data_IF_763441823842
#
_entry.id   IF_763441823842
#
_cell.length_a   1.000
_cell.length_b   1.000
_cell.length_c   1.000
_cell.angle_alpha   90.00
_cell.angle_beta   90.00
_cell.angle_gamma   90.00
#
_symmetry.space_group_name_H-M   'P 1'
#
loop_
_entity.id
_entity.type
_entity.pdbx_description
1 polymer ?
#
# COMPACT_ATOMS: atom_id res chain seq x y z
N UNK A 1 -1.60 49.43 -62.75
CA UNK A 1 -2.50 48.33 -62.38
C UNK A 1 -1.64 47.85 -61.28
N UNK A 2 -2.33 47.79 -60.54
CA UNK A 2 -1.26 47.10 -59.04
C UNK A 2 -2.37 45.84 -58.69
N UNK A 3 -1.46 44.52 -58.55
CA UNK A 3 -2.55 43.27 -58.15
C UNK A 3 -1.78 43.09 -56.66
N UNK A 4 -2.94 43.16 -56.23
CA UNK A 4 -2.91 43.19 -54.78
C UNK A 4 -2.70 41.73 -54.34
N UNK A 5 -1.56 40.50 -54.16
CA UNK A 5 -1.73 39.14 -53.71
C UNK A 5 -2.33 39.08 -52.73
N UNK A 6 -3.06 38.80 -51.97
CA UNK A 6 -3.41 38.30 -50.61
C UNK A 6 -3.04 37.31 -49.98
N UNK A 7 -2.11 37.43 -48.71
CA UNK A 7 -1.08 36.09 -48.60
C UNK A 7 -1.95 35.66 -47.05
N UNK A 8 -2.77 34.49 -47.65
CA UNK A 8 -3.39 33.86 -46.12
C UNK A 8 -2.71 33.23 -45.39
N UNK A 9 -2.15 33.66 -44.65
CA UNK A 9 -0.68 32.73 -43.59
C UNK A 9 -2.08 31.40 -42.69
N UNK A 10 -2.12 30.57 -42.95
CA UNK A 10 -2.28 29.40 -42.14
C UNK A 10 -2.08 29.28 -40.62
N UNK A 11 -2.19 29.58 -39.73
CA UNK A 11 -1.26 29.71 -38.60
C UNK A 11 -2.17 28.28 -37.76
N UNK A 12 -1.11 27.27 -37.78
CA UNK A 12 -0.86 25.93 -37.46
C UNK A 12 -1.92 25.58 -35.71
N UNK A 13 -2.87 24.80 -35.69
CA UNK A 13 -3.88 25.07 -34.33
C UNK A 13 -2.42 23.74 -33.71
N UNK A 14 -2.06 24.55 -32.81
CA UNK A 14 -0.74 23.89 -31.61
C UNK A 14 -1.84 22.48 -30.99
N UNK A 15 -2.00 21.47 -30.79
CA UNK A 15 -2.36 20.74 -29.91
C UNK A 15 -1.96 20.51 -28.69
N UNK A 16 -2.31 21.28 -27.67
CA UNK A 16 -1.52 21.60 -26.38
C UNK A 16 -2.26 20.37 -25.71
N UNK A 17 -1.24 19.49 -25.97
CA UNK A 17 -1.52 17.73 -24.74
C UNK A 17 -1.27 18.82 -23.37
N UNK A 18 -2.25 18.76 -22.85
CA UNK A 18 -1.96 19.22 -21.17
C UNK A 18 -2.06 17.57 -20.67
N UNK A 19 -0.81 17.58 -20.18
CA UNK A 19 0.06 16.14 -19.80
C UNK A 19 -0.66 16.30 -18.10
N UNK A 20 -2.07 15.82 -17.90
CA UNK A 20 -2.64 15.42 -16.43
C UNK A 20 -1.09 14.89 -15.78
N UNK A 21 -0.53 15.67 -14.96
CA UNK A 21 0.42 15.54 -13.99
C UNK A 21 -0.88 14.42 -12.91
N UNK A 22 -0.10 13.34 -12.89
CA UNK A 22 -0.83 12.74 -11.92
C UNK A 22 -0.49 13.48 -10.35
N UNK A 23 -1.17 14.13 -9.52
CA UNK A 23 -0.82 14.14 -8.75
C UNK A 23 -0.93 13.24 -7.20
N UNK A 24 0.56 13.49 -7.19
CA UNK A 24 0.90 12.20 -6.16
C UNK A 24 0.14 12.78 -4.72
N UNK A 25 -0.65 12.02 -4.04
CA UNK A 25 -1.36 12.73 -2.71
C UNK A 25 -1.02 11.86 -1.75
N UNK A 26 -0.05 12.47 -1.06
CA UNK A 26 0.79 11.73 0.25
C UNK A 26 -0.70 11.73 1.45
N UNK A 27 -0.97 10.95 1.85
CA UNK A 27 -1.97 11.01 2.98
C UNK A 27 -1.31 10.84 4.25
N UNK A 28 -0.51 10.20 4.67
CA UNK A 28 0.02 9.97 5.94
C UNK A 28 1.71 9.89 5.87
N UNK A 29 2.65 10.77 6.98
CA UNK A 29 3.81 10.40 7.06
C UNK A 29 3.61 9.39 8.11
N UNK A 30 4.51 8.52 8.14
CA UNK A 30 5.25 7.68 9.34
C UNK A 30 4.77 7.75 10.66
N UNK A 31 4.82 9.32 11.62
CA UNK A 31 4.64 9.07 12.49
C UNK A 31 2.62 9.44 12.68
N UNK A 32 2.19 9.99 11.34
CA UNK A 32 0.78 10.06 11.71
C UNK A 32 0.37 8.94 11.45
N UNK A 33 0.70 7.72 10.69
CA UNK A 33 -0.02 6.32 10.72
C UNK A 33 0.49 5.53 11.59
N UNK A 34 1.49 5.46 12.42
CA UNK A 34 1.71 5.30 13.80
C UNK A 34 0.60 5.90 14.24
N UNK A 35 0.56 6.82 14.82
CA UNK A 35 -0.60 7.65 15.52
C UNK A 35 -2.34 6.75 15.47
N UNK A 36 -2.54 6.66 14.08
CA UNK A 36 -3.76 6.57 13.74
C UNK A 36 -3.90 5.06 13.56
N UNK A 37 -3.19 3.68 13.29
CA UNK A 37 -3.08 2.48 13.86
C UNK A 37 -3.13 2.62 15.21
N UNK A 38 -2.53 3.21 16.02
CA UNK A 38 -2.50 2.77 17.34
C UNK A 38 -2.12 4.12 18.43
N UNK A 39 -3.33 4.92 18.64
CA UNK A 39 -3.73 6.02 19.22
C UNK A 39 -3.34 5.82 20.70
N UNK A 40 -3.00 4.71 21.08
CA UNK A 40 -2.49 4.38 22.34
C UNK A 40 -1.29 4.13 22.59
N UNK A 41 -0.62 3.92 21.62
CA UNK A 41 1.27 3.95 21.81
C UNK A 41 1.96 5.14 22.56
N UNK A 42 2.68 4.42 23.36
CA UNK A 42 3.55 5.93 24.08
C UNK A 42 5.06 5.41 23.42
N UNK A 43 5.40 4.43 22.81
CA UNK A 43 6.87 4.17 22.19
C UNK A 43 6.68 2.93 21.22
N UNK A 44 7.10 3.53 20.17
CA UNK A 44 7.65 2.34 19.39
C UNK A 44 9.42 1.57 19.32
N UNK A 45 8.99 0.92 19.23
CA UNK A 45 10.82 0.27 18.95
C UNK A 45 10.76 -0.80 17.74
N UNK A 46 11.74 -0.13 17.16
CA UNK A 46 12.33 -0.46 15.56
C UNK A 46 12.60 -2.31 15.37
N UNK A 47 12.03 -2.85 14.42
CA UNK A 47 12.14 -4.15 14.59
C UNK A 47 12.15 -4.23 12.83
N UNK A 48 12.72 -3.40 12.06
CA UNK A 48 12.97 -3.58 10.98
C UNK A 48 14.21 -4.21 10.72
N UNK A 49 13.72 -5.36 9.47
CA UNK A 49 15.20 -6.07 8.67
C UNK A 49 14.82 -6.77 7.51
N UNK A 50 15.97 -7.28 7.32
CA UNK A 50 16.24 -7.57 5.84
C UNK A 50 16.30 -8.79 5.75
N UNK A 51 15.29 -9.88 4.80
CA UNK A 51 15.24 -10.88 4.52
C UNK A 51 15.98 -11.46 3.66
N UNK A 52 17.22 -13.01 3.75
CA UNK A 52 17.61 -13.54 3.47
C UNK A 52 16.94 -13.86 2.25
N UNK A 53 17.67 -14.56 0.76
CA UNK A 53 17.20 -15.06 0.33
C UNK A 53 16.32 -16.18 0.08
N UNK A 54 16.43 -17.03 1.56
CA UNK A 54 15.40 -18.40 1.69
C UNK A 54 14.12 -17.88 2.18
N UNK A 55 14.96 -16.86 3.63
CA UNK A 55 13.29 -16.37 4.19
C UNK A 55 12.32 -15.87 3.01
N UNK A 56 12.91 -14.79 1.97
CA UNK A 56 12.07 -14.42 1.10
C UNK A 56 11.30 -15.65 0.15
N UNK A 57 12.33 -16.60 -0.34
CA UNK A 57 11.49 -17.60 -1.25
C UNK A 57 10.14 -18.08 0.08
N UNK A 58 10.70 -18.38 1.16
CA UNK A 58 10.01 -19.17 2.05
C UNK A 58 8.42 -18.16 2.61
N UNK A 59 8.63 -16.92 2.57
CA UNK A 59 7.72 -16.12 2.62
C UNK A 59 6.69 -16.11 1.35
N UNK A 60 7.48 -15.97 0.35
CA UNK A 60 6.93 -16.27 -1.04
C UNK A 60 6.00 -17.07 -1.04
N UNK A 61 6.11 -18.13 -1.13
CA UNK A 61 5.32 -19.49 -1.12
C UNK A 61 4.61 -19.66 -0.20
N UNK A 62 4.46 -19.05 0.84
CA UNK A 62 3.50 -19.23 1.57
C UNK A 62 2.55 -18.23 1.39
N UNK A 63 2.77 -16.75 1.31
CA UNK A 63 1.94 -15.94 0.48
C UNK A 63 1.33 -16.00 -0.66
N UNK A 64 2.13 -16.74 -1.62
CA UNK A 64 1.45 -16.84 -2.92
C UNK A 64 1.57 -16.14 -3.55
N UNK A 65 3.01 -15.05 -3.40
CA UNK A 65 3.20 -14.01 -3.87
C UNK A 65 4.68 -13.69 -3.57
N UNK A 66 5.36 -12.77 -4.56
CA UNK A 66 6.64 -12.68 -4.54
C UNK A 66 6.78 -11.40 -3.76
N UNK A 67 8.06 -11.74 -2.99
CA UNK A 67 8.90 -10.66 -2.21
C UNK A 67 9.81 -9.94 -2.81
N UNK A 68 9.16 -8.61 -3.62
CA UNK A 68 9.82 -7.29 -4.03
C UNK A 68 11.04 -6.81 -3.43
N UNK A 69 10.79 -6.96 -2.20
CA UNK A 69 11.56 -5.83 -1.24
C UNK A 69 11.90 -6.73 0.08
N UNK A 70 13.35 -7.14 0.05
CA UNK A 70 13.89 -7.68 1.43
C UNK A 70 13.97 -6.76 2.41
N UNK A 71 14.17 -5.60 1.93
CA UNK A 71 13.68 -4.80 3.35
C UNK A 71 12.44 -4.25 3.90
N UNK A 72 12.35 -5.21 5.12
CA UNK A 72 10.85 -4.57 5.55
C UNK A 72 10.93 -3.63 7.16
N UNK A 73 10.32 -2.72 6.67
CA UNK A 73 9.99 -2.00 7.73
C UNK A 73 8.67 -2.23 8.80
N UNK A 74 9.48 -2.05 10.38
CA UNK A 74 8.63 -2.87 10.83
C UNK A 74 8.82 -1.98 12.66
N UNK A 75 7.58 -1.85 13.55
CA UNK A 75 7.72 -0.78 14.57
C UNK A 75 7.00 -1.99 15.73
N UNK A 76 7.49 -2.10 16.85
CA UNK A 76 6.27 -2.62 18.00
C UNK A 76 5.75 -1.57 18.61
N UNK A 77 4.47 -0.97 18.61
CA UNK A 77 4.07 -0.14 19.33
C UNK A 77 3.89 -0.83 20.70
N UNK A 78 4.21 -0.19 21.54
CA UNK A 78 4.08 -0.52 23.53
C UNK A 78 2.75 0.82 24.07
N UNK A 79 1.90 0.71 24.78
CA UNK A 79 1.14 1.39 25.85
C UNK A 79 1.13 1.56 27.05
N UNK A 80 0.62 1.77 27.73
CA UNK A 80 0.07 1.80 29.11
C UNK A 80 0.25 0.33 29.67
N UNK A 81 -0.20 -0.29 28.99
CA UNK A 81 -0.38 -2.16 29.43
C UNK A 81 0.61 -2.88 28.83
N UNK A 82 1.38 -2.54 28.16
CA UNK A 82 2.55 -3.62 27.32
C UNK A 82 2.21 -3.33 26.04
N UNK A 83 2.62 -4.29 24.73
CA UNK A 83 2.73 -4.36 23.31
C UNK A 83 0.74 -4.19 23.07
N UNK A 84 0.88 -3.63 21.99
CA UNK A 84 -0.07 -2.97 21.60
C UNK A 84 -0.22 -3.91 20.20
N UNK A 85 0.83 -4.05 19.22
CA UNK A 85 0.64 -4.74 18.08
C UNK A 85 2.19 -4.63 17.22
N UNK A 86 2.22 -4.84 16.30
CA UNK A 86 3.62 -4.72 15.27
C UNK A 86 2.76 -3.82 13.81
N UNK A 87 3.63 -2.80 13.69
CA UNK A 87 3.26 -1.69 12.56
C UNK A 87 4.00 -2.20 11.32
N UNK A 88 3.63 -1.87 10.23
CA UNK A 88 4.43 -2.58 9.37
C UNK A 88 4.30 -1.31 8.17
N UNK A 89 5.55 -0.86 7.39
CA UNK A 89 5.24 0.40 6.61
C UNK A 89 5.97 -0.48 5.63
N UNK A 90 5.21 -0.65 4.13
CA UNK A 90 5.61 -1.78 3.05
C UNK A 90 4.82 -0.37 2.10
N UNK A 91 4.95 -1.03 0.82
CA UNK A 91 4.64 -0.79 -0.61
C UNK A 91 4.71 -1.55 -1.70
N UNK A 92 3.69 -1.34 -2.88
CA UNK A 92 3.42 -2.63 -3.73
C UNK A 92 3.45 -1.94 -4.91
N UNK A 93 3.77 -2.02 -6.14
CA UNK A 93 3.57 -1.66 -7.25
C UNK A 93 2.02 -1.70 -7.44
N UNK A 94 1.54 -0.44 -8.14
CA UNK A 94 -0.13 -0.01 -8.58
C UNK A 94 0.18 -0.77 -9.70
N UNK A 95 -0.83 -0.09 -10.78
CA UNK A 95 -0.57 0.19 -12.29
C UNK A 95 0.60 0.54 -13.15
N UNK A 96 0.93 1.57 -12.85
CA UNK A 96 2.32 2.80 -13.57
C UNK A 96 3.08 3.34 -11.88
N UNK A 97 2.41 3.52 -10.81
CA UNK A 97 3.29 4.01 -9.46
C UNK A 97 2.97 3.20 -8.43
N UNK A 98 3.58 3.36 -7.49
CA UNK A 98 3.76 2.60 -5.82
C UNK A 98 2.67 3.58 -5.38
N UNK A 99 2.06 2.35 -4.03
CA UNK A 99 0.90 2.47 -3.39
C UNK A 99 1.86 2.42 -2.07
N UNK A 100 1.98 2.94 -1.27
CA UNK A 100 2.67 2.93 0.73
C UNK A 100 1.44 2.88 0.89
N UNK A 101 1.59 1.72 1.84
CA UNK A 101 0.59 1.23 2.87
C UNK A 101 1.15 1.05 3.93
N UNK A 102 0.38 1.13 5.07
CA UNK A 102 1.23 0.85 6.33
C UNK A 102 -0.23 -0.73 7.22
N UNK A 103 0.31 -1.35 7.64
CA UNK A 103 -0.57 -2.36 8.33
C UNK A 103 -0.42 -2.98 9.85
N UNK A 104 -1.22 -2.31 10.83
CA UNK A 104 -0.85 -3.08 12.08
C UNK A 104 -1.52 -3.85 12.09
N UNK A 105 -1.01 -4.95 12.67
CA UNK A 105 -1.06 -6.05 13.70
C UNK A 105 -1.48 -6.26 15.39
N UNK A 106 -2.30 -6.99 15.32
CA UNK A 106 -2.46 -7.15 17.17
C UNK A 106 -1.36 -7.96 17.71
N UNK A 107 -1.19 -8.35 18.70
CA UNK A 107 -0.03 -8.97 19.75
C UNK A 107 -0.25 -10.51 19.12
N UNK A 108 -1.64 -11.08 18.82
CA UNK A 108 -2.20 -12.56 18.28
C UNK A 108 -1.58 -12.61 16.52
N UNK A 109 -1.23 -11.61 16.07
CA UNK A 109 -0.68 -11.27 14.87
C UNK A 109 -2.13 -10.99 13.58
N UNK A 110 -3.40 -10.86 14.37
CA UNK A 110 -4.25 -10.95 13.17
C UNK A 110 -4.67 -9.14 12.91
N UNK A 111 -4.61 -8.69 11.75
CA UNK A 111 -4.68 -7.50 11.26
C UNK A 111 -5.74 -6.37 11.69
N UNK A 112 -5.38 -5.35 12.53
CA UNK A 112 -5.53 -4.42 13.12
C UNK A 112 -6.60 -3.57 12.97
N UNK A 113 -5.48 -3.10 11.20
CA UNK A 113 -5.69 -2.17 10.40
C UNK A 113 -4.90 -1.87 9.63
N UNK A 114 -5.08 -1.03 8.62
CA UNK A 114 -4.49 -1.11 7.66
C UNK A 114 -4.77 0.86 7.32
N UNK A 115 -4.10 1.32 6.30
CA UNK A 115 -4.13 3.08 6.03
C UNK A 115 -2.75 2.58 4.53
N UNK A 116 -3.81 3.62 3.57
CA UNK A 116 -3.24 3.89 2.35
C UNK A 116 -2.19 4.92 2.93
N UNK A 117 -0.88 5.34 2.82
CA UNK A 117 -0.19 6.42 3.04
C UNK A 117 -0.13 7.50 1.95
N UNK A 118 0.46 6.88 0.38
CA UNK A 118 0.55 7.45 -0.34
C UNK A 118 0.27 6.59 -1.61
N UNK A 119 -0.22 7.47 -2.52
CA UNK A 119 -1.05 7.13 -3.73
C UNK A 119 -1.07 8.05 -4.72
N UNK A 120 -0.24 7.19 -5.76
CA UNK A 120 0.21 8.21 -6.68
C UNK A 120 -0.08 7.66 -8.30
N UNK A 121 -1.10 6.52 -7.78
CA UNK A 121 -2.27 5.96 -9.43
C UNK A 121 -2.96 7.54 -10.08
N UNK A 122 -3.03 7.36 -11.02
CA UNK A 122 -4.63 8.79 -11.53
C UNK A 122 -6.00 7.50 -11.33
N UNK A 123 -5.83 6.47 -11.22
CA UNK A 123 -7.29 6.03 -10.87
C UNK A 123 -7.31 5.28 -9.85
N UNK A 124 -8.45 4.43 -8.99
CA UNK A 124 -8.09 3.21 -8.05
C UNK A 124 -7.84 3.73 -6.39
N UNK A 125 -8.15 5.00 -6.18
CA UNK A 125 -7.53 5.70 -4.56
C UNK A 125 -9.09 5.28 -3.75
N UNK A 126 -10.14 4.50 -4.57
CA UNK A 126 -10.98 3.88 -3.73
C UNK A 126 -10.55 2.89 -2.55
N UNK A 127 -9.88 2.44 -3.09
CA UNK A 127 -8.54 1.11 -2.02
C UNK A 127 -8.73 2.55 -0.52
N UNK A 128 -8.54 3.41 -0.44
CA UNK A 128 -8.28 4.48 0.68
C UNK A 128 -9.63 4.44 1.94
N UNK A 129 -10.85 3.90 0.86
CA UNK A 129 -12.36 3.51 1.38
C UNK A 129 -12.39 3.02 2.83
N UNK A 130 -12.94 3.49 4.07
CA UNK A 130 -12.59 2.45 5.31
C UNK A 130 -13.35 1.51 4.94
N UNK A 131 -14.30 1.11 4.42
CA UNK A 131 -15.09 -0.07 4.08
C UNK A 131 -14.25 -0.93 3.52
N UNK A 132 -13.62 -0.55 3.01
CA UNK A 132 -12.87 -1.41 1.85
C UNK A 132 -11.78 -2.21 2.68
N UNK A 133 -11.10 -0.83 3.43
CA UNK A 133 -9.67 -1.90 4.38
C UNK A 133 -10.64 -2.40 5.52
N UNK A 134 -11.24 -2.11 6.04
CA UNK A 134 -12.50 -2.53 6.84
C UNK A 134 -12.61 -4.05 7.10
N UNK A 135 -12.26 -4.75 5.39
CA UNK A 135 -12.41 -6.33 5.34
C UNK A 135 -11.31 -7.20 6.22
N UNK A 136 -10.47 -6.55 5.82
CA UNK A 136 -8.93 -7.23 6.37
C UNK A 136 -9.17 -7.40 7.75
N UNK A 137 -9.34 -6.81 8.43
CA UNK A 137 -9.68 -6.54 10.18
C UNK A 137 -9.98 -7.79 10.59
N UNK A 138 -8.84 -8.72 11.74
CA UNK A 138 -9.02 -10.01 12.38
C UNK A 138 -8.54 -10.89 11.25
N UNK A 139 -7.80 -10.56 10.24
CA UNK A 139 -7.48 -11.46 9.26
C UNK A 139 -6.10 -12.33 9.66
N UNK A 140 -5.34 -13.59 9.21
CA UNK A 140 -4.42 -13.64 10.39
C UNK A 140 -3.64 -14.79 9.06
N UNK A 141 -2.30 -14.56 8.69
CA UNK A 141 -1.83 -15.98 8.19
C UNK A 141 -2.05 -17.31 8.15
N UNK A 142 -2.11 -18.03 7.26
CA UNK A 142 -2.70 -18.78 7.03
C UNK A 142 -4.21 -19.03 6.35
N UNK A 143 -5.05 -17.84 6.48
CA UNK A 143 -6.66 -17.75 6.47
C UNK A 143 -6.38 -17.03 4.82
N UNK A 144 -7.53 -17.60 4.16
CA UNK A 144 -7.71 -17.22 2.83
C UNK A 144 -8.00 -15.78 2.74
N UNK A 145 -7.30 -15.38 1.80
CA UNK A 145 -6.71 -13.36 1.45
C UNK A 145 -7.01 -13.11 -0.22
N UNK A 146 -7.71 -12.83 -0.75
CA UNK A 146 -7.56 -12.47 -2.17
C UNK A 146 -9.02 -12.01 -2.38
N UNK A 147 -8.37 -11.09 -3.46
CA UNK A 147 -9.85 -10.80 -4.37
C UNK A 147 -11.03 -11.65 -4.78
N UNK A 148 -12.35 -11.36 -4.39
CA UNK A 148 -13.78 -11.85 -4.41
C UNK A 148 -13.82 -13.26 -3.60
N UNK A 149 -12.12 -13.69 -2.94
CA UNK A 149 -12.14 -14.25 -1.78
C UNK A 149 -11.54 -14.38 -0.35
N UNK A 150 -11.80 -13.58 0.71
CA UNK A 150 -13.06 -12.84 0.69
C UNK A 150 -13.02 -11.15 0.96
N UNK A 151 -11.49 -10.72 0.09
CA UNK A 151 -11.87 -9.09 -0.02
C UNK A 151 -12.70 -8.65 -1.35
N UNK A 152 -13.74 -8.03 -1.32
CA UNK A 152 -14.14 -7.75 -2.46
C UNK A 152 -13.53 -6.68 -3.15
N UNK A 153 -13.49 -6.94 -4.76
CA UNK A 153 -13.04 -5.92 -5.39
C UNK A 153 -13.60 -4.21 -5.68
N UNK A 154 -12.90 -3.45 -6.22
CA UNK A 154 -13.78 -1.93 -6.45
C UNK A 154 -13.40 -2.06 -8.10
N UNK A 155 -14.92 -1.98 -8.48
CA UNK A 155 -14.53 -1.88 -10.02
C UNK A 155 -13.82 -0.03 -10.30
N UNK A 156 -12.92 -0.34 -11.25
CA UNK A 156 -12.09 0.53 -11.63
C UNK A 156 -10.42 0.74 -10.43
N UNK A 157 -10.72 0.17 -9.33
CA UNK A 157 -9.14 0.22 -8.75
C UNK A 157 -9.04 -1.74 -8.45
N UNK A 158 -9.32 -2.47 -9.55
CA UNK A 158 -8.91 -3.80 -9.59
C UNK A 158 -7.14 -4.44 -9.30
N UNK A 159 -6.04 -3.71 -10.09
CA UNK A 159 -4.76 -3.80 -9.61
C UNK A 159 -4.68 -3.48 -8.22
N UNK A 160 -5.04 -1.94 -7.90
CA UNK A 160 -4.75 -1.70 -6.62
C UNK A 160 -5.45 -2.52 -5.30
N UNK A 161 -6.53 -3.14 -5.75
CA UNK A 161 -7.10 -4.14 -4.84
C UNK A 161 -6.14 -4.94 -4.41
N UNK A 162 -5.73 -5.75 -5.70
CA UNK A 162 -4.69 -7.34 -5.74
C UNK A 162 -3.68 -7.26 -5.21
N UNK A 163 -3.02 -6.10 -5.56
CA UNK A 163 -1.61 -5.66 -5.21
C UNK A 163 -1.12 -5.12 -3.57
N UNK A 164 -2.27 -4.36 -2.62
CA UNK A 164 -2.56 -4.27 -1.88
C UNK A 164 -2.90 -5.81 -1.07
N UNK A 165 -3.69 -6.12 -1.27
CA UNK A 165 -3.93 -7.70 -0.84
C UNK A 165 -2.91 -8.44 -1.07
N UNK A 166 -2.34 -8.67 -1.79
CA UNK A 166 -1.17 -9.76 -2.05
C UNK A 166 -0.01 -9.16 -0.79
N UNK A 167 0.04 -7.97 -0.46
CA UNK A 167 1.10 -7.25 0.38
C UNK A 167 0.53 -7.31 1.89
N UNK A 168 -0.90 -7.37 2.05
CA UNK A 168 -0.94 -7.49 3.35
C UNK A 168 -1.03 -9.13 3.68
N UNK A 169 -1.01 -10.11 2.60
CA UNK A 169 -0.98 -11.50 2.80
C UNK A 169 0.18 -11.70 2.92
N UNK A 170 1.80 -10.57 2.12
CA UNK A 170 3.16 -11.32 2.40
C UNK A 170 3.19 -10.97 3.50
N UNK A 171 3.10 -9.72 4.27
CA UNK A 171 3.07 -9.51 5.53
C UNK A 171 2.74 -10.05 6.73
N UNK A 172 1.56 -10.49 6.25
CA UNK A 172 1.10 -11.38 7.53
C UNK A 172 1.98 -13.13 7.69
N UNK A 173 2.60 -13.30 6.60
CA UNK A 173 3.41 -14.33 6.28
C UNK A 173 4.50 -14.10 7.02
N UNK A 174 5.46 -12.60 6.47
CA UNK A 174 6.57 -12.51 7.20
C UNK A 174 6.24 -12.11 8.69
N UNK A 175 5.82 -11.57 9.53
CA UNK A 175 5.35 -11.46 10.87
C UNK A 175 5.07 -12.64 11.18
N UNK A 176 4.45 -13.77 10.90
CA UNK A 176 4.36 -15.45 11.31
C UNK A 176 6.11 -15.96 11.24
N UNK A 177 6.40 -15.83 10.30
CA UNK A 177 7.44 -16.62 9.98
C UNK A 177 8.70 -16.14 10.11
N UNK A 178 8.89 -14.89 10.39
CA UNK A 178 10.30 -14.27 10.93
C UNK A 178 10.28 -13.03 12.08
N UNK A 179 9.34 -12.40 11.84
CA UNK A 179 9.52 -11.38 13.16
C UNK A 179 8.80 -11.66 14.45
N UNK A 180 7.96 -12.68 14.64
CA UNK A 180 7.04 -13.38 15.75
C UNK A 180 7.60 -14.52 15.96
N UNK A 181 8.84 -15.06 14.90
CA UNK A 181 9.36 -16.67 15.40
C UNK A 181 10.40 -16.43 16.67
#
# INVERSE_FOLDING_TARGET
MLNRRHFIGTVPLGLLFASEQANAKVYFTGDAVKRALFPGATRYVDRSVTLSAAQSKTIGAAAKTRVNFPKIIAFDAYGASGKLGTLYIDKVYGKHEFITYAVALDPAGAVHGIEIMDYRESYGDQVRGVKWRAQFSGKRHGQPLAIDKPIKNISGATLSCVHVTDGVRRLLATHSLVIAA
#
